data_IF_564271257538
#
_entry.id   IF_564271257538
#
_cell.length_a   1.000
_cell.length_b   1.000
_cell.length_c   1.000
_cell.angle_alpha   90.00
_cell.angle_beta   90.00
_cell.angle_gamma   90.00
#
_symmetry.space_group_name_H-M   'P 1'
#
loop_
_entity.id
_entity.type
_entity.pdbx_description
1 polymer ?
#
# COMPACT_ATOMS: atom_id res chain seq x y z
N UNK A 1 -10.01 -13.94 -19.64
CA UNK A 1 -9.45 -13.69 -20.56
C UNK A 1 -8.26 -12.57 -19.53
N UNK A 2 -7.12 -12.86 -19.86
CA UNK A 2 -5.98 -12.17 -18.99
C UNK A 2 -5.73 -10.97 -19.98
N UNK A 3 -6.02 -9.88 -18.62
CA UNK A 3 -6.09 -8.68 -18.80
C UNK A 3 -4.05 -8.25 -19.67
N UNK A 4 -4.03 -7.44 -20.66
CA UNK A 4 -3.15 -7.19 -21.26
C UNK A 4 -2.58 -6.27 -19.93
N UNK A 5 -0.69 -6.20 -19.75
CA UNK A 5 -0.42 -5.81 -18.71
C UNK A 5 0.47 -4.06 -19.56
N UNK A 6 -0.35 -3.11 -19.95
CA UNK A 6 -0.09 -2.22 -20.84
C UNK A 6 -0.76 -1.29 -20.58
N UNK A 7 -1.68 -0.81 -19.11
CA UNK A 7 -1.81 0.75 -18.81
C UNK A 7 -0.86 1.02 -17.88
N UNK A 8 -0.46 1.73 -18.20
CA UNK A 8 0.69 2.85 -17.08
C UNK A 8 -0.83 3.45 -16.61
N UNK A 9 -0.44 3.17 -15.06
CA UNK A 9 -1.46 3.77 -13.91
C UNK A 9 -1.36 5.00 -13.65
N UNK A 10 -2.48 5.85 -12.82
CA UNK A 10 -2.31 7.28 -11.90
C UNK A 10 -2.23 7.07 -10.53
N UNK A 11 -1.43 7.22 -9.79
CA UNK A 11 -1.73 7.60 -8.39
C UNK A 11 -2.27 8.33 -8.07
N UNK A 12 -2.42 8.11 -7.28
CA UNK A 12 -2.97 9.87 -6.06
C UNK A 12 -3.18 9.00 -4.61
N UNK A 13 -2.43 10.32 -4.12
CA UNK A 13 -2.62 9.75 -2.60
C UNK A 13 -3.74 10.83 -1.25
N UNK A 14 -3.87 10.60 -1.09
CA UNK A 14 -5.28 11.61 -0.18
C UNK A 14 -5.00 11.35 1.19
N UNK A 15 -4.47 12.46 2.33
CA UNK A 15 -4.32 12.15 3.64
C UNK A 15 -5.99 12.01 4.27
N UNK A 16 -5.90 11.10 5.36
CA UNK A 16 -7.28 10.45 5.90
C UNK A 16 -7.16 10.76 7.14
N UNK A 17 -6.05 11.08 7.78
CA UNK A 17 -5.90 11.39 8.76
C UNK A 17 -4.80 10.76 9.38
N UNK A 18 -4.75 10.51 11.13
CA UNK A 18 -3.83 10.20 11.27
C UNK A 18 -3.62 8.81 12.35
N UNK A 19 -2.70 7.89 12.59
CA UNK A 19 -2.67 7.05 12.95
C UNK A 19 -1.38 6.81 14.32
N UNK A 20 -1.47 6.49 15.76
CA UNK A 20 -0.69 6.83 17.06
C UNK A 20 0.56 6.25 16.55
N UNK A 21 0.85 5.18 16.09
CA UNK A 21 2.03 4.51 15.34
C UNK A 21 2.65 4.76 13.60
N UNK A 22 1.69 5.11 12.87
CA UNK A 22 2.38 5.74 11.50
C UNK A 22 2.39 7.05 10.93
N UNK A 23 1.84 8.45 12.11
CA UNK A 23 1.37 9.19 11.83
C UNK A 23 0.91 10.15 10.52
N UNK A 24 0.52 10.68 9.79
CA UNK A 24 -0.37 11.14 8.90
C UNK A 24 -0.11 9.89 7.87
N UNK A 25 -1.23 9.03 8.05
CA UNK A 25 -2.29 8.32 7.31
C UNK A 25 -2.51 8.45 5.62
N UNK A 26 -2.42 7.56 4.75
CA UNK A 26 -3.22 8.53 3.36
C UNK A 26 -3.74 7.05 2.48
N UNK A 27 -4.80 7.44 1.92
CA UNK A 27 -6.06 6.32 1.60
C UNK A 27 -5.40 6.23 0.00
N UNK A 28 -5.42 5.37 -0.82
CA UNK A 28 -4.35 5.06 -2.12
C UNK A 28 -5.36 4.57 -3.15
N UNK A 29 -5.48 6.00 -4.39
CA UNK A 29 -6.11 5.95 -5.52
C UNK A 29 -5.26 5.56 -6.62
N UNK A 30 -5.81 4.08 -7.38
CA UNK A 30 -5.29 4.34 -8.61
C UNK A 30 -6.57 4.58 -9.63
N UNK A 31 -6.06 4.86 -10.91
CA UNK A 31 -6.76 5.27 -11.92
C UNK A 31 -8.01 5.93 -11.31
N UNK A 32 -8.47 6.67 -10.37
CA UNK A 32 -9.09 7.59 -9.58
C UNK A 32 -10.15 6.32 -8.55
N UNK A 33 -9.51 4.98 -8.55
CA UNK A 33 -10.60 4.14 -7.96
C UNK A 33 -9.83 3.60 -6.61
N UNK A 34 -10.40 3.72 -5.70
CA UNK A 34 -9.73 2.80 -4.33
C UNK A 34 -8.78 1.58 -4.24
N UNK A 35 -7.54 1.90 -3.92
CA UNK A 35 -6.98 0.31 -3.91
C UNK A 35 -7.55 -0.38 -3.41
N UNK A 36 -8.40 -0.09 -2.00
CA UNK A 36 -9.45 -0.58 -0.90
C UNK A 36 -10.32 -1.12 -1.55
N UNK A 37 -11.18 -1.30 -2.83
CA UNK A 37 -12.48 -1.62 -3.23
C UNK A 37 -11.61 -2.25 -4.14
N UNK A 38 -10.52 -2.56 -4.95
CA UNK A 38 -9.98 -3.51 -5.75
C UNK A 38 -9.63 -4.78 -4.96
N UNK A 39 -8.68 -4.38 -3.65
CA UNK A 39 -8.31 -5.29 -3.09
C UNK A 39 -9.62 -6.24 -2.71
N UNK A 40 -10.96 -5.31 -1.46
CA UNK A 40 -11.76 -5.84 -1.67
C UNK A 40 -12.27 -7.13 -2.79
N UNK A 41 -12.83 -6.12 -3.65
CA UNK A 41 -13.52 -7.13 -5.26
C UNK A 41 -12.49 -8.65 -5.43
N UNK A 42 -11.25 -8.18 -5.44
CA UNK A 42 -10.44 -10.00 -5.46
C UNK A 42 -10.55 -10.47 -4.19
N UNK A 43 -10.53 -9.91 -3.22
CA UNK A 43 -10.65 -11.07 -1.68
C UNK A 43 -11.66 -11.36 -1.62
N UNK A 44 -13.02 -11.19 -2.22
CA UNK A 44 -14.42 -12.14 -2.19
C UNK A 44 -14.43 -13.48 -2.68
N UNK A 45 -12.95 -13.89 -3.30
CA UNK A 45 -12.84 -15.55 -3.75
C UNK A 45 -12.38 -16.07 -2.36
N UNK A 46 -12.07 -14.90 -1.31
CA UNK A 46 -11.24 -16.26 -0.03
C UNK A 46 -12.37 -15.98 1.05
N UNK A 47 -13.25 -15.11 1.19
CA UNK A 47 -14.13 -15.07 2.35
C UNK A 47 -15.54 -13.94 2.30
N UNK A 48 -16.38 -14.79 2.77
CA UNK A 48 -17.86 -13.93 2.76
C UNK A 48 -18.04 -12.80 3.63
N UNK A 49 -17.25 -12.09 4.14
CA UNK A 49 -17.29 -11.32 5.12
C UNK A 49 -16.18 -10.62 5.51
N UNK A 50 -15.18 -10.84 5.04
CA UNK A 50 -14.04 -10.77 5.75
C UNK A 50 -13.46 -9.65 4.14
N UNK A 51 -13.57 -9.80 3.45
CA UNK A 51 -13.25 -9.44 2.27
C UNK A 51 -12.91 -7.45 2.78
N UNK A 52 -12.09 -7.17 2.37
CA UNK A 52 -11.70 -5.55 2.51
C UNK A 52 -11.90 -4.97 3.95
N UNK A 53 -12.04 -5.78 4.73
CA UNK A 53 -12.04 -5.38 6.36
C UNK A 53 -10.43 -4.55 6.61
N UNK A 54 -9.99 -3.49 5.83
CA UNK A 54 -8.84 -2.65 6.38
C UNK A 54 -9.33 -1.21 6.22
N UNK A 55 -8.17 -0.30 7.29
CA UNK A 55 -8.55 0.90 7.23
C UNK A 55 -7.08 1.44 6.25
N UNK A 56 -6.95 2.53 6.35
CA UNK A 56 -5.83 3.40 5.30
C UNK A 56 -4.58 3.59 6.39
N UNK A 57 -3.54 3.00 5.76
CA UNK A 57 -2.13 2.61 6.50
C UNK A 57 -1.06 2.96 5.98
N UNK A 58 -0.99 3.99 4.83
CA UNK A 58 0.29 4.62 3.83
C UNK A 58 0.87 5.26 5.09
N UNK A 59 1.98 5.10 5.66
CA UNK A 59 2.29 5.85 6.82
C UNK A 59 3.14 6.48 6.40
N UNK A 60 4.04 7.90 7.11
CA UNK A 60 4.89 8.52 6.84
C UNK A 60 6.15 8.15 6.48
N UNK A 61 6.36 7.03 7.53
CA UNK A 61 7.13 6.45 7.17
C UNK A 61 7.75 5.47 5.83
N UNK A 62 6.65 5.20 5.05
CA UNK A 62 6.18 4.12 3.60
C UNK A 62 6.75 5.57 2.52
N UNK A 63 6.02 6.30 2.88
CA UNK A 63 6.08 8.11 2.33
C UNK A 63 7.40 8.55 1.89
N UNK A 64 8.34 8.89 3.71
CA UNK A 64 9.66 9.58 2.89
C UNK A 64 10.76 8.47 2.98
N UNK A 65 10.41 7.27 3.13
CA UNK A 65 12.00 6.15 3.77
C UNK A 65 11.82 4.94 2.19
N UNK A 66 10.61 4.73 1.54
CA UNK A 66 10.04 3.49 1.18
C UNK A 66 9.70 3.75 -0.32
N UNK A 67 9.08 4.87 -0.89
CA UNK A 67 8.19 5.13 -1.91
C UNK A 67 8.78 5.83 -2.94
N UNK A 68 10.10 6.62 -2.24
CA UNK A 68 11.14 7.70 -3.56
C UNK A 68 12.61 6.77 -3.58
N UNK A 69 12.68 5.76 -2.98
CA UNK A 69 13.86 5.30 -2.80
C UNK A 69 14.42 4.56 -4.26
N UNK A 70 14.93 5.11 -5.40
CA UNK A 70 14.69 4.90 -6.34
C UNK A 70 16.29 3.45 -6.69
N UNK A 71 16.92 3.88 -5.71
CA UNK A 71 18.25 3.15 -5.83
C UNK A 71 18.47 1.36 -4.67
N UNK A 72 17.09 1.86 -3.83
CA UNK A 72 16.50 0.05 -3.45
C UNK A 72 15.72 -0.95 -4.75
N UNK A 73 16.35 -2.05 -4.83
CA UNK A 73 16.04 -3.28 -5.26
C UNK A 73 14.46 -3.62 -5.36
N UNK A 74 14.25 -3.13 -4.02
CA UNK A 74 13.00 -3.85 -3.89
C UNK A 74 12.61 -3.01 -2.50
N UNK A 75 11.58 -2.70 -2.05
CA UNK A 75 10.60 -1.73 -1.18
C UNK A 75 9.54 -2.28 -0.69
N UNK A 76 9.08 -2.28 0.93
CA UNK A 76 8.12 -3.10 0.75
C UNK A 76 7.63 -2.37 1.83
N UNK A 77 6.16 -1.84 1.75
CA UNK A 77 5.27 -0.89 1.66
C UNK A 77 3.77 -1.25 2.33
N UNK A 78 2.64 -0.78 3.42
CA UNK A 78 1.28 -1.10 3.83
C UNK A 78 0.77 0.11 3.74
N UNK A 79 0.13 -0.55 2.17
CA UNK A 79 -0.88 0.99 1.78
C UNK A 79 -2.60 0.57 2.84
N UNK A 80 -2.50 -0.87 3.65
CA UNK A 80 -3.70 -0.82 4.15
C UNK A 80 -3.04 -1.93 5.65
N UNK A 81 -4.19 -1.54 7.00
CA UNK A 81 -3.95 -2.54 7.96
C UNK A 81 -5.13 -2.70 8.39
N UNK A 82 -5.26 -3.34 9.43
CA UNK A 82 -6.54 -3.63 10.32
C UNK A 82 -7.25 -2.55 10.78
N UNK A 83 -8.71 -2.89 10.60
CA UNK A 83 -9.58 -1.47 11.00
C UNK A 83 -10.19 -1.89 12.08
N UNK A 84 -10.14 -2.70 13.30
CA UNK A 84 -10.02 -3.15 14.63
C UNK A 84 -9.42 -2.54 15.15
N UNK A 85 -8.37 -1.18 14.99
CA UNK A 85 -7.53 -0.57 16.09
C UNK A 85 -6.24 -0.95 16.14
N UNK A 86 -5.90 -2.42 16.22
CA UNK A 86 -5.11 -2.50 16.01
C UNK A 86 -4.10 -3.26 14.69
N UNK A 87 -3.10 -2.11 14.09
CA UNK A 87 -2.91 -2.28 12.70
C UNK A 87 -2.14 -3.57 12.53
N UNK A 88 -1.26 -3.77 13.63
CA UNK A 88 -0.54 -5.14 13.62
C UNK A 88 -1.43 -6.38 13.36
N UNK A 89 -2.79 -6.32 13.60
CA UNK A 89 -3.47 -7.77 13.87
C UNK A 89 -3.77 -8.42 12.46
N UNK A 90 -4.08 -7.85 11.03
CA UNK A 90 -3.51 -8.10 9.90
C UNK A 90 -2.99 -6.79 8.95
N UNK A 91 -2.00 -7.00 7.96
CA UNK A 91 -1.85 -5.81 7.12
C UNK A 91 -1.96 -6.14 5.64
N UNK A 92 -1.80 -5.12 5.13
CA UNK A 92 -1.98 -5.54 3.20
C UNK A 92 -0.57 -4.90 2.96
N UNK A 93 0.24 -5.57 1.90
CA UNK A 93 1.60 -4.83 1.73
C UNK A 93 1.80 -5.19 0.24
N UNK A 94 2.60 -4.42 -0.03
CA UNK A 94 3.02 -4.18 -1.81
C UNK A 94 4.56 -4.64 -1.63
N UNK A 95 5.05 -4.49 -2.82
CA UNK A 95 6.71 -4.52 -2.87
C UNK A 95 6.62 -3.85 -4.11
N UNK A 96 7.46 -2.51 -4.08
CA UNK A 96 7.65 -1.29 -5.29
C UNK A 96 8.96 -1.74 -5.53
N UNK A 97 9.18 -2.18 -6.99
CA UNK A 97 10.16 -2.52 -7.71
C UNK A 97 10.12 -1.51 -9.03
N UNK A 98 11.41 -0.50 -9.19
CA UNK A 98 11.82 0.48 -10.05
C UNK A 98 12.73 -0.04 -11.23
N UNK A 99 12.68 0.56 -12.34
CA UNK A 99 13.14 -0.17 -13.82
C UNK A 99 12.96 1.14 -14.65
N UNK A 100 14.20 1.79 -15.06
CA UNK A 100 14.14 2.79 -16.12
C UNK A 100 13.32 3.99 -15.64
N UNK A 101 12.25 3.80 -16.96
CA UNK A 101 11.05 4.62 -16.66
C UNK A 101 9.72 4.67 -15.97
N UNK A 102 9.66 3.39 -15.19
CA UNK A 102 8.79 3.12 -14.56
C UNK A 102 8.94 2.80 -13.39
N UNK A 103 7.38 2.41 -12.23
CA UNK A 103 7.58 1.81 -11.45
C UNK A 103 6.49 0.99 -10.85
N UNK A 104 6.50 -0.51 -10.08
CA UNK A 104 5.82 -1.39 -10.23
C UNK A 104 5.53 -1.56 -8.88
N UNK A 105 3.94 -1.87 -8.72
CA UNK A 105 3.82 -2.66 -7.37
C UNK A 105 3.23 -3.52 -7.35
N UNK A 106 3.74 -4.56 -6.88
CA UNK A 106 3.31 -6.40 -7.09
C UNK A 106 3.46 -7.43 -5.93
N UNK A 107 3.83 -8.49 -5.62
CA UNK A 107 3.92 -9.47 -5.31
C UNK A 107 3.48 -9.23 -3.91
N UNK A 108 2.25 -8.75 -3.95
CA UNK A 108 1.11 -8.49 -3.26
C UNK A 108 1.06 -9.70 -1.71
N UNK A 109 1.21 -8.86 -0.34
CA UNK A 109 0.09 -10.18 0.51
C UNK A 109 -0.34 -9.42 1.42
N UNK A 110 -1.22 -10.66 2.15
CA UNK A 110 -1.83 -9.94 4.03
C UNK A 110 -0.82 -11.52 4.66
N UNK A 111 -0.03 -10.62 5.26
CA UNK A 111 1.16 -10.99 6.30
C UNK A 111 0.70 -12.42 6.87
N UNK A 112 -0.17 -12.30 7.37
CA UNK A 112 -1.19 -13.19 7.94
C UNK A 112 -2.10 -14.08 7.64
N UNK A 113 -2.48 -13.93 6.30
CA UNK A 113 -3.12 -15.11 5.23
C UNK A 113 -1.91 -15.35 3.92
N UNK A 114 -0.53 -15.54 4.50
CA UNK A 114 0.54 -15.91 3.11
C UNK A 114 1.06 -17.46 3.67
N UNK A 115 0.49 -17.86 4.66
CA UNK A 115 1.27 -19.51 5.02
C UNK A 115 0.26 -20.46 4.78
N UNK A 116 0.65 -20.71 3.24
CA UNK A 116 -0.38 -22.01 2.65
C UNK A 116 0.04 -23.31 3.67
N UNK A 117 0.75 -23.54 4.62
CA UNK A 117 0.28 -24.21 5.68
C UNK A 117 -1.18 -24.68 6.25
N UNK A 118 -1.52 -22.90 6.55
CA UNK A 118 -2.71 -23.03 7.16
C UNK A 118 -3.83 -22.74 6.25
N UNK A 119 -3.49 -23.50 4.99
CA UNK A 119 -4.78 -23.42 3.87
C UNK A 119 -5.87 -24.55 3.90
N UNK A 120 -5.86 -25.41 5.17
CA UNK A 120 -6.83 -26.36 5.70
C UNK A 120 -7.82 -25.94 6.36
N UNK A 121 -6.71 -24.94 7.28
CA UNK A 121 -8.06 -24.17 8.08
C UNK A 121 -8.71 -22.96 7.75
N UNK A 122 -8.84 -22.49 6.62
CA UNK A 122 -9.09 -21.67 5.20
C UNK A 122 -8.29 -20.34 5.72
N UNK A 123 -7.39 -20.40 6.60
CA UNK A 123 -6.57 -18.97 6.51
C UNK A 123 -5.36 -18.35 5.25
N UNK A 124 -5.36 -19.06 4.50
CA UNK A 124 -4.45 -19.03 3.04
C UNK A 124 -5.08 -18.56 1.76
N UNK A 125 -4.46 -17.06 1.80
CA UNK A 125 -5.31 -16.25 0.74
C UNK A 125 -3.82 -15.54 -0.35
N UNK A 126 -4.31 -16.03 -1.40
CA UNK A 126 -2.57 -16.16 -2.54
C UNK A 126 -3.35 -15.10 -3.25
N UNK A 127 -2.20 -13.90 -3.41
CA UNK A 127 -2.20 -12.64 -4.28
C UNK A 127 -1.92 -12.77 -5.33
N UNK A 128 -1.09 -13.86 -6.13
CA UNK A 128 -0.56 -13.97 -7.45
C UNK A 128 -0.87 -13.32 -8.04
N UNK A 129 -2.46 -13.52 -8.34
CA UNK A 129 -3.13 -13.18 -9.41
C UNK A 129 -4.21 -11.72 -9.33
N UNK A 130 -3.92 -11.35 -8.51
CA UNK A 130 -3.45 -9.50 -7.72
C UNK A 130 -2.56 -8.57 -8.82
N UNK A 131 -3.45 -7.61 -8.94
CA UNK A 131 -2.62 -7.20 -10.45
C UNK A 131 -1.32 -6.61 -10.16
N UNK A 132 -0.31 -6.55 -10.91
CA UNK A 132 0.56 -5.67 -10.40
C UNK A 132 0.40 -4.23 -11.32
N UNK A 133 0.43 -2.84 -11.10
CA UNK A 133 0.56 -1.94 -11.18
C UNK A 133 1.73 -1.42 -11.71
N UNK A 134 1.56 -0.72 -12.64
CA UNK A 134 3.11 0.19 -13.55
C UNK A 134 2.32 1.32 -13.25
N UNK A 135 3.61 2.35 -12.52
CA UNK A 135 3.35 3.51 -13.29
C UNK A 135 4.39 4.63 -14.21
N UNK A 136 4.49 5.11 -14.73
CA UNK A 136 5.40 6.53 -15.26
C UNK A 136 6.24 6.95 -14.30
N UNK A 137 7.36 7.24 -13.81
CA UNK A 137 8.58 6.86 -12.95
C UNK A 137 8.05 8.97 -12.64
N UNK A 138 7.93 9.30 -13.18
CA UNK A 138 8.39 10.75 -13.07
C UNK A 138 6.64 11.07 -12.61
N UNK A 139 5.30 10.70 -13.46
CA UNK A 139 4.23 10.81 -12.57
C UNK A 139 4.05 10.62 -10.99
N UNK A 140 4.70 9.28 -10.80
CA UNK A 140 4.59 8.29 -9.59
C UNK A 140 5.88 9.37 -8.79
N UNK A 141 6.51 10.08 -8.99
CA UNK A 141 7.60 10.70 -8.09
C UNK A 141 6.94 12.19 -7.81
N UNK A 142 6.39 12.59 -8.89
CA UNK A 142 5.72 14.00 -8.44
C UNK A 142 4.19 13.75 -7.57
N UNK A 143 3.64 12.64 -7.17
CA UNK A 143 2.61 12.34 -6.36
C UNK A 143 3.20 12.12 -4.99
N UNK A 144 4.64 11.41 -4.75
CA UNK A 144 5.22 11.02 -3.84
C UNK A 144 5.73 12.34 -3.15
N UNK A 145 6.43 13.21 -4.43
CA UNK A 145 7.03 14.26 -3.43
C UNK A 145 5.65 15.32 -2.89
N UNK A 146 4.63 15.23 -3.27
CA UNK A 146 3.35 15.83 -2.58
C UNK A 146 2.83 15.55 -1.27
N UNK A 147 2.76 14.09 -1.17
CA UNK A 147 2.90 13.68 -0.13
C UNK A 147 3.84 13.51 0.86
N UNK A 148 5.15 13.83 0.63
CA UNK A 148 6.08 13.86 1.54
C UNK A 148 6.32 15.51 1.89
N UNK A 149 5.88 16.53 1.06
CA UNK A 149 5.84 18.04 1.76
C UNK A 149 4.50 17.77 2.81
N UNK A 150 3.13 17.43 2.61
CA UNK A 150 2.36 17.27 3.67
C UNK A 150 3.26 16.37 4.61
N UNK A 151 3.60 15.45 4.87
CA UNK A 151 4.38 14.79 5.81
C UNK A 151 4.89 15.68 6.93
N UNK A 152 6.02 16.30 5.89
CA UNK A 152 7.03 17.36 6.59
C UNK A 152 6.63 18.37 7.22
N UNK A 153 5.49 18.90 6.85
CA UNK A 153 4.89 19.60 7.27
C UNK A 153 3.91 19.65 8.79
N UNK A 154 3.57 17.85 8.76
CA UNK A 154 3.09 17.55 9.72
C UNK A 154 3.78 17.47 11.54
N UNK A 155 3.63 17.84 12.50
CA UNK A 155 4.48 17.84 13.88
C UNK A 155 4.23 16.51 14.13
N UNK A 156 2.97 15.78 14.16
CA UNK A 156 2.79 14.88 14.73
C UNK A 156 3.42 13.22 14.01
N UNK A 157 3.19 13.62 12.72
CA UNK A 157 4.70 12.37 11.57
C UNK A 157 6.15 13.12 12.26
N UNK A 158 6.42 14.50 11.85
CA UNK A 158 8.00 14.74 12.05
C UNK A 158 8.51 14.43 13.68
N UNK A 159 7.36 14.00 14.68
CA UNK A 159 7.62 13.76 16.29
C UNK A 159 7.92 12.20 16.49
N UNK A 160 6.89 11.64 15.41
CA UNK A 160 7.08 10.09 15.48
C UNK A 160 8.63 9.31 14.57
N UNK A 161 8.72 10.16 13.81
CA UNK A 161 9.92 9.87 12.90
C UNK A 161 11.24 10.17 13.60
N UNK A 162 11.02 10.86 14.63
CA UNK A 162 11.87 11.58 15.30
C UNK A 162 13.26 12.79 15.02
N UNK A 163 12.36 13.04 14.17
CA UNK A 163 13.07 14.61 13.12
C UNK A 163 12.45 15.52 14.00
N UNK A 164 11.89 15.49 14.45
CA UNK A 164 11.29 17.32 15.67
C UNK A 164 11.82 17.37 17.09
N UNK A 165 12.47 18.09 17.20
CA UNK A 165 12.56 18.29 18.94
C UNK A 165 11.42 18.70 19.41
#
# INVERSE_FOLDING_TARGET
>A
MAKNSSEINHLALKPVGHYDNLGLIFDVYIDRVCLLTLISEYEKRFHKRLYGAYTAALGCRDILYRMDDINAKEQVFMPYACDCGAWECWFFQGVITSYDDFVFWGQWRNSHRSDKSKKSAGLYWCYKDFPTLCFDKTQYLAEINKAQALVKADKMSMKMLGLST
#
